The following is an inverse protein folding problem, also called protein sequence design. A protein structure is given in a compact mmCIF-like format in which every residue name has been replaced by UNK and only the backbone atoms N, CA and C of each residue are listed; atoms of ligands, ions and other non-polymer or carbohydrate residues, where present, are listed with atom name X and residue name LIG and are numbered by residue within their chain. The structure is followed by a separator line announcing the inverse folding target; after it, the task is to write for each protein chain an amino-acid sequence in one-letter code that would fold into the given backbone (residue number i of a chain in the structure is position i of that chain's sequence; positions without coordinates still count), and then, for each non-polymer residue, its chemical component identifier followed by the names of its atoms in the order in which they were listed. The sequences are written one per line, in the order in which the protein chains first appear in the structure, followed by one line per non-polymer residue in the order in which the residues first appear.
data_IF_012178476577
#
_entry.id   IF_012178476577
#
_cell.length_a   1.000
_cell.length_b   1.000
_cell.length_c   1.000
_cell.angle_alpha   90.00
_cell.angle_beta   90.00
_cell.angle_gamma   90.00
#
_symmetry.space_group_name_H-M   'P 1'
#
loop_
_entity.id
_entity.type
_entity.pdbx_description
1 polymer ?
#
# COMPACT_ATOMS: atom_id res chain seq x y z
N UNK A 1 27.85 -15.12 -5.63
CA UNK A 1 27.49 -15.28 -6.64
C UNK A 1 26.07 -16.10 -6.77
N UNK A 2 25.83 -17.16 -6.79
CA UNK A 2 24.96 -17.83 -6.67
C UNK A 2 23.79 -17.36 -5.64
N UNK A 3 23.77 -16.58 -4.44
CA UNK A 3 22.51 -15.72 -3.61
C UNK A 3 22.39 -14.78 -4.10
N UNK A 4 23.02 -13.97 -5.33
CA UNK A 4 22.37 -12.91 -5.94
C UNK A 4 21.30 -13.23 -6.79
N UNK A 5 21.51 -14.54 -7.45
CA UNK A 5 20.77 -14.80 -8.87
C UNK A 5 19.77 -15.62 -7.94
N UNK A 6 19.92 -16.27 -6.81
CA UNK A 6 18.74 -17.00 -6.31
C UNK A 6 17.87 -15.64 -4.97
N UNK A 7 18.40 -14.65 -4.78
CA UNK A 7 17.41 -12.93 -4.36
C UNK A 7 16.48 -12.79 -5.42
N UNK A 8 17.10 -12.58 -6.76
CA UNK A 8 16.26 -12.27 -7.69
C UNK A 8 14.63 -12.86 -8.00
N UNK A 9 13.72 -11.91 -7.78
CA UNK A 9 12.45 -11.84 -8.38
C UNK A 9 12.37 -12.30 -9.84
N UNK A 10 11.94 -13.88 -10.83
CA UNK A 10 12.02 -13.61 -11.86
C UNK A 10 10.83 -12.73 -12.93
N UNK A 11 10.04 -14.38 -13.20
CA UNK A 11 8.60 -13.57 -13.62
C UNK A 11 7.78 -13.81 -12.20
N UNK A 12 6.70 -12.93 -12.36
CA UNK A 12 5.46 -13.05 -11.41
C UNK A 12 5.16 -14.39 -11.50
N UNK A 13 4.86 -15.19 -9.94
CA UNK A 13 4.25 -16.02 -10.48
C UNK A 13 2.70 -15.57 -10.24
N UNK A 14 2.19 -16.66 -11.04
CA UNK A 14 0.93 -16.25 -11.06
C UNK A 14 0.66 -15.51 -12.29
N UNK A 15 1.31 -15.21 -13.09
CA UNK A 15 0.97 -14.21 -14.55
C UNK A 15 -0.65 -15.02 -15.00
N UNK A 16 -1.05 -15.52 -15.06
CA UNK A 16 -1.95 -16.27 -15.55
C UNK A 16 -3.16 -15.74 -14.60
N UNK A 17 -3.05 -15.97 -13.53
CA UNK A 17 -3.58 -15.68 -12.15
C UNK A 17 -3.49 -14.05 -11.71
N UNK A 18 -3.58 -12.96 -12.73
CA UNK A 18 -3.47 -11.67 -12.59
C UNK A 18 -2.24 -11.32 -11.55
N UNK A 19 -1.04 -12.24 -11.43
CA UNK A 19 0.51 -11.98 -10.86
C UNK A 19 1.19 -10.73 -11.45
N UNK A 20 1.45 -9.61 -11.18
CA UNK A 20 1.88 -9.00 -11.74
C UNK A 20 3.48 -8.17 -11.06
N UNK A 21 3.25 -8.59 -9.87
CA UNK A 21 4.70 -8.61 -8.93
C UNK A 21 5.36 -10.04 -8.38
N UNK A 22 6.63 -9.71 -8.31
CA UNK A 22 7.93 -11.22 -7.54
C UNK A 22 8.84 -10.52 -7.22
N UNK A 23 8.73 -10.15 -5.88
CA UNK A 23 9.85 -9.12 -4.99
C UNK A 23 10.99 -10.18 -4.78
N UNK A 24 10.96 -11.48 -5.09
CA UNK A 24 12.21 -12.09 -4.76
C UNK A 24 12.38 -11.90 -3.29
N UNK A 25 13.68 -11.95 -2.82
CA UNK A 25 13.83 -11.95 -1.48
C UNK A 25 15.16 -11.11 -1.47
N UNK A 26 14.29 -9.66 -0.70
CA UNK A 26 15.44 -8.34 -0.15
C UNK A 26 16.19 -8.93 0.60
N UNK A 27 15.67 -9.99 1.29
CA UNK A 27 16.71 -10.40 3.14
C UNK A 27 17.95 -10.78 2.37
N UNK A 28 17.74 -11.99 1.79
CA UNK A 28 18.86 -12.52 1.17
C UNK A 28 19.77 -11.85 0.53
N UNK A 29 19.83 -10.75 -0.51
CA UNK A 29 20.18 -9.94 -1.08
C UNK A 29 20.68 -9.07 -0.51
N UNK A 30 20.20 -8.17 0.61
CA UNK A 30 20.83 -7.20 1.30
C UNK A 30 22.32 -8.18 2.26
N UNK A 31 21.98 -9.27 2.42
CA UNK A 31 22.67 -10.06 2.96
C UNK A 31 23.73 -10.69 2.43
N UNK A 32 24.04 -10.63 0.98
CA UNK A 32 25.02 -11.08 0.27
C UNK A 32 26.24 -10.33 0.68
N UNK A 33 27.26 -10.58 1.01
CA UNK A 33 28.96 -10.10 1.49
C UNK A 33 29.97 -11.06 0.86
N UNK A 34 30.82 -10.18 -0.09
CA UNK A 34 31.85 -11.29 -0.78
C UNK A 34 33.29 -10.91 0.28
N UNK A 35 34.30 -11.76 0.38
CA UNK A 35 35.71 -11.43 0.70
C UNK A 35 36.29 -10.67 0.48
N UNK A 36 36.20 -9.90 -1.11
CA UNK A 36 36.37 -8.44 -1.43
C UNK A 36 35.59 -7.44 -1.55
N UNK A 37 34.69 -6.95 -0.72
CA UNK A 37 34.35 -6.25 -0.16
C UNK A 37 32.76 -6.02 -1.06
N UNK A 38 32.20 -6.44 -1.70
CA UNK A 38 31.36 -6.80 -2.80
C UNK A 38 30.14 -7.06 -1.94
N UNK A 39 29.19 -6.07 -1.99
CA UNK A 39 28.18 -6.04 -1.07
C UNK A 39 26.36 -6.29 -2.29
N UNK A 40 25.77 -7.03 -1.75
CA UNK A 40 24.35 -7.01 -2.76
C UNK A 40 23.65 -5.69 -2.49
N UNK A 41 23.08 -5.23 -3.28
CA UNK A 41 22.00 -4.08 -3.62
C UNK A 41 20.49 -4.49 -4.23
N UNK A 42 19.37 -4.63 -3.66
CA UNK A 42 18.47 -5.16 -4.13
C UNK A 42 18.12 -3.75 -4.61
N UNK A 43 16.84 -3.38 -5.76
CA UNK A 43 16.77 -2.73 -6.65
C UNK A 43 15.58 -3.50 -7.29
N UNK A 44 14.26 -2.48 -7.31
CA UNK A 44 13.14 -2.62 -8.10
C UNK A 44 12.98 -2.42 -9.25
N UNK A 45 13.35 -3.49 -10.14
CA UNK A 45 12.93 -3.50 -11.77
C UNK A 45 11.32 -3.52 -12.20
N UNK A 46 11.12 -2.80 -12.90
CA UNK A 46 9.63 -1.90 -13.76
C UNK A 46 9.98 -2.44 -15.06
N UNK A 47 8.87 -3.51 -15.45
CA UNK A 47 8.50 -3.83 -16.64
C UNK A 47 7.51 -3.44 -17.25
N UNK A 48 7.48 -3.04 -18.63
CA UNK A 48 6.04 -2.45 -19.15
C UNK A 48 6.33 -3.32 -20.41
N UNK A 49 5.49 -3.95 -20.56
CA UNK A 49 5.16 -4.84 -22.06
C UNK A 49 4.55 -3.14 -22.67
N UNK A 50 4.84 -3.52 -24.29
CA UNK A 50 4.12 -2.86 -25.30
C UNK A 50 2.67 -2.97 -25.52
N UNK A 51 2.07 -1.70 -25.98
CA UNK A 51 0.72 -1.33 -25.67
C UNK A 51 -0.30 -2.65 -26.51
N UNK A 52 0.03 -3.33 -27.56
CA UNK A 52 -0.06 -4.54 -28.42
C UNK A 52 -0.24 -5.83 -27.94
N UNK A 53 0.75 -5.87 -26.63
CA UNK A 53 0.88 -7.12 -25.88
C UNK A 53 -0.26 -7.17 -24.72
N UNK A 54 -0.54 -5.64 -24.38
CA UNK A 54 -1.94 -5.50 -23.40
C UNK A 54 -3.23 -5.19 -23.83
N UNK A 55 -3.19 -5.07 -25.38
CA UNK A 55 -4.35 -4.97 -26.15
C UNK A 55 -4.61 -6.61 -26.29
N UNK A 56 -3.87 -7.03 -26.72
CA UNK A 56 -3.92 -8.60 -26.84
C UNK A 56 -4.79 -9.35 -25.59
N UNK A 57 -4.38 -8.71 -24.38
CA UNK A 57 -4.51 -9.57 -22.81
C UNK A 57 -6.72 -9.29 -22.68
N UNK A 58 -6.89 -7.92 -23.42
CA UNK A 58 -8.39 -7.83 -23.52
C UNK A 58 -9.18 -9.31 -24.37
N UNK A 59 -10.17 -9.96 -24.05
CA UNK A 59 -11.33 -10.43 -24.52
C UNK A 59 -11.81 -9.65 -25.82
N UNK A 60 -11.65 -10.13 -27.08
CA UNK A 60 -12.52 -9.29 -28.01
C UNK A 60 -14.11 -9.35 -27.65
N UNK A 61 -14.83 -10.17 -26.55
CA UNK A 61 -15.79 -9.65 -26.07
C UNK A 61 -16.46 -8.81 -25.03
N UNK A 62 -15.08 -8.27 -24.16
CA UNK A 62 -14.94 -6.80 -23.58
C UNK A 62 -15.27 -5.74 -24.25
N UNK A 63 -14.69 -5.49 -25.60
CA UNK A 63 -14.62 -4.93 -26.53
C UNK A 63 -15.83 -4.66 -26.92
N UNK A 64 -16.86 -5.41 -27.36
CA UNK A 64 -18.03 -5.58 -27.95
C UNK A 64 -19.11 -4.99 -26.70
N UNK A 65 -18.84 -5.43 -25.72
CA UNK A 65 -19.94 -5.07 -24.28
C UNK A 65 -19.86 -2.85 -24.09
N UNK A 66 -18.74 -2.28 -24.56
CA UNK A 66 -18.48 -1.42 -24.70
C UNK A 66 -17.93 -0.17 -25.78
N UNK A 67 -19.00 -0.16 -26.55
CA UNK A 67 -18.53 0.32 -27.73
C UNK A 67 -18.27 2.05 -27.78
N UNK A 68 -18.33 2.40 -26.72
CA UNK A 68 -18.37 4.33 -26.08
C UNK A 68 -16.75 4.73 -25.76
N UNK A 69 -15.97 2.83 -25.14
CA UNK A 69 -14.87 2.83 -24.56
C UNK A 69 -13.81 2.98 -25.69
N UNK A 70 -12.93 3.44 -26.46
CA UNK A 70 -11.93 3.41 -26.60
C UNK A 70 -11.13 2.76 -25.89
N UNK A 71 -10.85 1.85 -26.32
CA UNK A 71 -9.92 0.75 -25.22
C UNK A 71 -8.34 1.57 -25.45
N UNK A 72 -7.90 1.37 -26.23
CA UNK A 72 -6.53 2.16 -27.45
C UNK A 72 -6.04 3.57 -25.86
N UNK A 73 -7.18 4.52 -25.88
CA UNK A 73 -7.10 5.46 -25.31
C UNK A 73 -7.50 5.45 -23.93
N UNK A 74 -8.09 4.66 -23.23
CA UNK A 74 -8.13 4.22 -21.70
C UNK A 74 -6.92 3.45 -21.70
N UNK A 75 -6.14 2.46 -22.42
CA UNK A 75 -5.11 1.63 -22.20
C UNK A 75 -3.90 2.92 -22.08
N UNK A 76 -3.81 3.46 -23.43
CA UNK A 76 -2.75 4.80 -22.80
C UNK A 76 -2.58 5.68 -21.64
N UNK A 77 -3.97 6.15 -21.38
CA UNK A 77 -4.34 7.23 -20.11
C UNK A 77 -3.93 6.47 -19.30
N UNK A 78 -3.92 4.37 -18.58
CA UNK A 78 -3.92 3.97 -17.57
C UNK A 78 -2.94 3.54 -17.78
N UNK A 79 -1.66 3.67 -18.83
CA UNK A 79 -0.86 2.88 -19.22
C UNK A 79 -0.20 4.22 -17.85
N UNK A 80 -0.44 5.62 -18.28
CA UNK A 80 0.63 6.81 -17.86
C UNK A 80 0.01 6.85 -16.35
N UNK A 81 -1.18 7.03 -15.74
CA UNK A 81 -2.18 6.79 -14.50
C UNK A 81 -1.73 6.04 -13.78
N UNK A 82 -1.95 4.41 -14.00
CA UNK A 82 -1.82 3.12 -12.84
C UNK A 82 -0.81 2.17 -12.99
N UNK A 83 0.37 2.79 -14.04
CA UNK A 83 1.61 2.01 -13.97
C UNK A 83 1.58 0.90 -14.18
N UNK A 84 1.00 0.20 -15.24
CA UNK A 84 0.39 -0.89 -15.47
C UNK A 84 1.77 -1.41 -16.38
N UNK A 85 2.43 -2.41 -15.33
CA UNK A 85 3.55 -3.31 -15.69
C UNK A 85 3.72 -3.92 -14.50
N UNK A 86 5.47 -5.02 -15.21
CA UNK A 86 4.92 -6.06 -13.88
C UNK A 86 6.72 -5.50 -13.24
N UNK A 87 6.36 -5.70 -11.59
CA UNK A 87 7.51 -5.27 -11.03
C UNK A 87 8.04 -6.53 -10.43
N UNK A 88 9.49 -6.47 -10.59
CA UNK A 88 10.43 -7.54 -10.06
C UNK A 88 11.89 -7.03 -9.04
N UNK A 89 12.10 -7.79 -8.04
CA UNK A 89 12.83 -7.35 -6.98
C UNK A 89 14.15 -8.07 -7.72
N UNK A 90 15.00 -6.88 -7.87
CA UNK A 90 16.63 -7.68 -8.72
C UNK A 90 17.81 -7.54 -7.45
N UNK A 91 18.19 -8.73 -7.47
CA UNK A 91 19.87 -8.44 -6.40
C UNK A 91 20.78 -7.66 -7.77
N UNK A 92 21.53 -6.57 -7.29
CA UNK A 92 22.88 -6.21 -7.98
C UNK A 92 23.94 -5.91 -6.98
N UNK A 93 25.27 -6.43 -7.65
CA UNK A 93 26.65 -6.35 -7.10
C UNK A 93 26.46 -4.84 -6.70
N UNK A 94 27.12 -4.31 -5.23
CA UNK A 94 27.12 -3.06 -5.03
C UNK A 94 28.24 -2.39 -6.34
N UNK A 95 29.10 -3.02 -7.03
CA UNK A 95 30.03 -2.10 -7.84
C UNK A 95 29.28 -1.86 -8.83
N UNK A 96 27.89 -2.09 -9.29
CA UNK A 96 27.30 -1.95 -10.71
C UNK A 96 26.59 -0.30 -10.70
N UNK A 97 26.67 0.76 -10.99
CA UNK A 97 25.58 1.80 -10.62
C UNK A 97 23.98 1.31 -11.88
N UNK A 98 23.29 2.27 -10.26
CA UNK A 98 22.00 2.05 -11.25
C UNK A 98 21.65 2.50 -12.40
N UNK A 99 22.48 3.58 -12.57
CA UNK A 99 22.67 4.37 -14.17
C UNK A 99 23.32 3.40 -15.70
N UNK A 100 24.06 2.30 -15.02
CA UNK A 100 24.22 1.55 -15.59
C UNK A 100 23.23 0.42 -15.53
N UNK A 101 23.11 -0.03 -15.03
CA UNK A 101 21.84 -1.12 -14.80
C UNK A 101 20.60 -0.79 -15.61
N UNK A 102 20.53 0.35 -15.69
CA UNK A 102 19.15 0.90 -16.47
C UNK A 102 19.29 1.24 -17.43
N UNK A 103 20.29 1.00 -18.51
CA UNK A 103 20.50 1.41 -19.64
C UNK A 103 20.84 0.19 -20.38
N UNK A 104 21.47 -1.16 -19.50
CA UNK A 104 21.37 -2.42 -19.88
C UNK A 104 19.64 -2.58 -20.08
N UNK A 105 19.29 -3.10 -19.04
CA UNK A 105 17.29 -3.15 -19.01
C UNK A 105 16.82 -2.47 -19.99
N UNK A 106 17.11 -0.93 -20.05
CA UNK A 106 16.20 -0.53 -21.18
C UNK A 106 16.75 -0.99 -22.66
N UNK A 107 17.75 -0.96 -23.06
CA UNK A 107 18.22 -1.80 -24.31
C UNK A 107 17.42 -3.01 -24.42
N UNK A 108 17.37 -3.76 -23.81
CA UNK A 108 16.95 -5.36 -23.58
C UNK A 108 15.74 -5.21 -23.81
N UNK A 109 14.83 -4.47 -23.03
CA UNK A 109 13.40 -4.10 -23.23
C UNK A 109 13.21 -3.76 -24.38
N UNK A 110 14.00 -2.31 -24.58
CA UNK A 110 13.37 -1.37 -26.50
C UNK A 110 13.36 -2.78 -27.40
N UNK A 111 14.36 -3.55 -27.60
CA UNK A 111 14.15 -4.90 -28.39
C UNK A 111 13.46 -5.46 -28.65
N UNK A 112 12.00 -5.48 -27.73
CA UNK A 112 11.22 -6.44 -27.50
C UNK A 112 9.93 -5.72 -27.44
N UNK A 113 10.03 -3.73 -28.02
CA UNK A 113 9.41 -3.13 -27.90
C UNK A 113 8.36 -2.49 -26.40
N UNK A 114 9.39 -3.29 -25.58
CA UNK A 114 9.17 -3.00 -24.33
C UNK A 114 9.82 -1.82 -23.08
N UNK A 115 9.46 -1.07 -22.27
CA UNK A 115 10.24 0.07 -21.43
C UNK A 115 10.60 -0.47 -20.19
N UNK A 116 11.36 -0.53 -19.72
CA UNK A 116 11.86 -1.42 -18.69
C UNK A 116 12.98 0.05 -17.52
N UNK A 117 13.07 -0.10 -16.50
CA UNK A 117 13.68 0.76 -15.21
C UNK A 117 14.12 0.10 -13.96
N UNK A 118 15.24 0.75 -13.77
CA UNK A 118 15.41 0.08 -12.15
C UNK A 118 15.37 1.32 -11.19
N UNK A 119 14.95 1.44 -10.24
CA UNK A 119 14.22 2.08 -9.38
C UNK A 119 14.39 1.35 -7.73
N UNK A 120 14.38 2.40 -7.11
CA UNK A 120 14.36 2.00 -5.63
C UNK A 120 15.36 1.15 -4.88
N UNK A 121 16.69 1.38 -5.41
CA UNK A 121 17.85 0.41 -4.70
C UNK A 121 18.18 1.05 -3.29
N UNK A 122 18.92 -0.33 -2.67
CA UNK A 122 18.98 -0.19 -0.86
C UNK A 122 20.45 -1.17 -0.99
N UNK A 123 20.73 -0.99 -0.33
CA UNK A 123 22.51 -1.77 0.53
C UNK A 123 21.69 -1.88 1.80
N UNK A 124 22.65 -2.80 2.32
CA UNK A 124 22.16 -3.12 4.14
C UNK A 124 22.70 -1.88 4.84
N UNK A 125 22.27 -0.48 4.14
CA UNK A 125 22.42 0.26 5.52
C UNK A 125 21.70 0.43 6.28
N UNK A 126 21.77 0.82 7.65
CA UNK A 126 20.42 1.08 8.84
C UNK A 126 19.60 2.25 8.04
N UNK A 127 18.20 2.01 8.49
CA UNK A 127 17.01 2.70 7.73
C UNK A 127 17.34 4.69 8.11
N UNK A 128 17.60 5.19 7.12
CA UNK A 128 18.08 6.49 7.15
C UNK A 128 16.31 6.91 7.47
N UNK A 129 15.87 7.29 8.49
CA UNK A 129 14.76 8.20 8.74
C UNK A 129 15.04 9.39 8.27
N UNK A 130 14.11 9.92 6.99
CA UNK A 130 14.07 11.31 6.25
C UNK A 130 13.22 12.29 7.46
N UNK A 131 13.96 13.21 7.67
CA UNK A 131 13.03 14.44 8.61
C UNK A 131 11.65 14.10 8.83
N UNK A 132 10.98 14.15 7.79
CA UNK A 132 9.77 13.80 7.05
C UNK A 132 8.66 13.08 7.61
N UNK A 133 9.82 11.36 7.42
CA UNK A 133 9.07 9.96 8.18
C UNK A 133 8.76 10.51 9.66
N UNK A 134 9.92 10.62 10.48
CA UNK A 134 10.53 10.93 11.88
C UNK A 134 9.19 12.01 12.15
N UNK A 135 9.08 12.70 11.54
CA UNK A 135 7.70 14.31 12.01
C UNK A 135 7.01 13.21 12.03
N UNK A 136 6.37 12.36 10.85
CA UNK A 136 4.85 11.22 11.01
C UNK A 136 5.05 10.50 11.98
N UNK A 137 5.92 9.87 12.19
CA UNK A 137 6.16 8.68 12.98
C UNK A 137 5.65 9.05 14.62
N UNK A 138 6.45 10.49 14.62
CA UNK A 138 6.46 11.26 15.91
C UNK A 138 4.89 11.71 16.28
N UNK A 139 4.72 12.78 15.24
CA UNK A 139 3.21 12.81 15.70
C UNK A 139 2.00 11.62 15.67
N UNK A 140 2.30 10.50 15.13
CA UNK A 140 0.83 9.79 14.99
C UNK A 140 1.82 8.70 16.26
N UNK A 141 2.58 8.67 17.02
CA UNK A 141 3.12 8.23 18.48
C UNK A 141 2.48 8.92 19.08
N UNK A 142 2.42 10.59 19.16
CA UNK A 142 2.10 11.03 20.33
C UNK A 142 0.23 10.86 20.39
N UNK A 143 -0.26 10.87 19.26
CA UNK A 143 -1.69 10.94 18.78
C UNK A 143 -2.04 9.67 19.60
N UNK A 144 -1.67 8.60 19.57
CA UNK A 144 -1.73 6.93 19.77
C UNK A 144 -1.34 7.25 21.40
N UNK A 145 -0.52 7.82 22.17
CA UNK A 145 -0.40 7.96 23.26
C UNK A 145 -1.34 8.65 24.14
N UNK A 146 -1.82 9.66 23.65
CA UNK A 146 -3.09 10.47 24.09
C UNK A 146 -4.55 9.30 23.71
N UNK A 147 -4.68 8.76 23.30
CA UNK A 147 -5.67 7.39 22.61
C UNK A 147 -5.54 6.63 24.11
N UNK A 148 -4.45 6.20 24.01
CA UNK A 148 -3.59 5.05 25.18
C UNK A 148 -4.34 5.85 26.65
N UNK A 149 -4.18 6.69 27.29
CA UNK A 149 -3.98 7.38 28.32
C UNK A 149 -5.81 7.73 28.05
N UNK A 150 -6.21 8.14 27.21
CA UNK A 150 -7.93 8.12 27.54
C UNK A 150 -8.54 7.42 27.66
N UNK A 151 -8.09 6.24 26.98
CA UNK A 151 -8.45 4.85 27.19
C UNK A 151 -8.67 4.15 28.37
N UNK A 152 -7.30 4.18 29.18
CA UNK A 152 -7.46 4.26 30.28
C UNK A 152 -7.97 4.84 31.33
N UNK A 153 -8.33 6.29 30.82
CA UNK A 153 -8.67 6.95 31.74
C UNK A 153 -10.37 6.65 31.94
N UNK A 154 -10.82 6.07 30.60
CA UNK A 154 -12.42 5.94 30.58
C UNK A 154 -12.42 4.52 31.10
N UNK A 155 -11.31 3.68 31.19
CA UNK A 155 -11.96 2.28 31.82
C UNK A 155 -11.79 2.62 33.43
N UNK A 156 -10.97 2.84 34.23
CA UNK A 156 -10.70 3.53 35.10
C UNK A 156 -12.13 4.46 36.02
N UNK A 157 -12.45 5.22 35.23
CA UNK A 157 -13.99 6.29 35.10
C UNK A 157 -14.81 4.99 35.39
N UNK A 158 -15.24 4.10 34.04
CA UNK A 158 -15.92 3.24 34.18
C UNK A 158 -15.98 1.97 35.35
N UNK A 159 -14.88 1.42 35.64
CA UNK A 159 -14.72 0.87 36.88
C UNK A 159 -15.07 1.36 37.98
N UNK A 160 -14.71 2.85 38.12
CA UNK A 160 -14.91 3.91 39.87
C UNK A 160 -16.08 3.98 39.82
N UNK A 161 -16.78 4.74 39.36
CA UNK A 161 -18.14 5.15 39.00
C UNK A 161 -19.40 4.14 38.75
N UNK A 162 -19.32 2.80 38.53
CA UNK A 162 -20.24 1.83 38.23
C UNK A 162 -21.30 2.51 37.16
N UNK A 163 -22.38 1.93 37.39
CA UNK A 163 -23.52 2.21 36.31
C UNK A 163 -24.19 3.71 35.94
N UNK A 164 -23.59 4.45 36.67
CA UNK A 164 -24.40 5.17 37.85
C UNK A 164 -23.79 6.62 37.30
N UNK A 165 -24.74 7.53 36.53
CA UNK A 165 -24.79 8.66 35.50
C UNK A 165 -24.97 9.82 36.39
N UNK A 166 -23.95 10.33 37.37
CA UNK A 166 -23.44 11.38 37.53
C UNK A 166 -22.88 12.60 36.44
N UNK A 167 -23.44 13.23 37.41
CA UNK A 167 -23.10 14.79 36.16
C UNK A 167 -21.26 14.68 36.16
N UNK A 168 -21.33 14.49 34.57
CA UNK A 168 -19.79 13.92 34.71
C UNK A 168 -18.91 15.51 33.92
N UNK A 169 -17.98 16.11 35.22
CA UNK A 169 -17.59 17.91 34.90
C UNK A 169 -16.97 17.59 33.69
N UNK A 170 -16.52 19.11 33.38
CA UNK A 170 -15.71 19.28 31.65
C UNK A 170 -14.44 18.19 31.92
N UNK A 171 -13.65 18.27 33.15
CA UNK A 171 -12.55 18.07 32.84
C UNK A 171 -12.72 16.59 32.40
N UNK A 172 -13.28 15.22 33.31
CA UNK A 172 -13.83 14.35 32.88
C UNK A 172 -14.12 13.80 31.19
N UNK A 173 -14.84 15.11 31.00
CA UNK A 173 -15.10 14.64 29.60
C UNK A 173 -14.25 15.25 28.45
N UNK A 174 -13.17 15.80 28.75
CA UNK A 174 -12.03 16.01 28.24
C UNK A 174 -11.10 14.91 28.19
N UNK A 175 -10.81 14.26 29.50
CA UNK A 175 -10.29 12.77 29.56
C UNK A 175 -11.20 11.85 28.95
N UNK A 176 -11.72 11.81 28.55
CA UNK A 176 -12.60 10.70 27.86
C UNK A 176 -12.91 10.69 26.09
N UNK A 177 -12.75 11.92 25.67
CA UNK A 177 -12.92 12.50 24.10
C UNK A 177 -12.60 11.90 23.44
N UNK A 178 -11.03 11.64 23.95
CA UNK A 178 -10.44 10.40 22.70
C UNK A 178 -10.64 9.09 22.80
N UNK A 179 -11.73 8.67 23.85
CA UNK A 179 -11.35 6.93 24.11
C UNK A 179 -11.89 6.38 23.10
N UNK A 180 -10.70 5.35 23.08
CA UNK A 180 -11.65 4.48 21.48
C UNK A 180 -12.73 3.77 22.12
N UNK A 181 -13.28 3.26 23.44
CA UNK A 181 -13.84 2.46 24.56
C UNK A 181 -15.60 3.51 23.73
N UNK A 182 -15.47 4.44 23.90
CA UNK A 182 -16.33 5.57 24.53
C UNK A 182 -16.94 6.18 23.00
N UNK A 183 -16.31 6.25 21.91
CA UNK A 183 -15.73 6.66 20.74
C UNK A 183 -16.98 5.59 19.94
N UNK A 184 -16.25 4.57 20.29
CA UNK A 184 -16.40 3.15 18.71
C UNK A 184 -18.42 3.14 19.81
N UNK A 185 -18.80 2.78 20.83
CA UNK A 185 -19.65 2.47 21.51
C UNK A 185 -20.98 3.72 20.71
N UNK A 186 -20.27 5.28 20.58
CA UNK A 186 -21.61 5.96 20.17
C UNK A 186 -21.34 5.91 18.93
N UNK A 187 -19.79 5.24 18.19
CA UNK A 187 -20.40 5.36 16.74
C UNK A 187 -21.26 4.06 16.29
N UNK A 188 -20.82 3.09 17.43
CA UNK A 188 -21.95 1.81 17.26
C UNK A 188 -23.31 1.48 17.80
N UNK A 189 -23.60 2.79 18.39
CA UNK A 189 -24.96 2.87 18.94
C UNK A 189 -26.24 3.10 17.82
N UNK A 190 -26.95 2.06 17.69
CA UNK A 190 -27.81 1.89 17.13
C UNK A 190 -29.51 2.20 17.90
N UNK A 191 -29.36 2.71 19.25
CA UNK A 191 -30.45 3.03 19.98
C UNK A 191 -31.49 4.26 19.57
N UNK A 192 -32.53 3.69 18.93
CA UNK A 192 -33.47 5.28 18.19
C UNK A 192 -34.04 5.73 19.73
N UNK A 193 -33.16 6.76 19.68
CA UNK A 193 -34.10 7.80 20.41
C UNK A 193 -35.19 8.22 19.42
N UNK A 194 -36.62 7.93 19.98
CA UNK A 194 -37.56 8.32 19.48
C UNK A 194 -37.93 10.17 19.64
N UNK A 195 -37.86 10.64 18.39
CA UNK A 195 -38.36 12.13 18.56
C UNK A 195 -37.26 13.44 18.01
N UNK A 196 -35.94 12.40 16.79
CA UNK A 196 -35.37 13.84 16.30
C UNK A 196 -34.43 12.83 15.06
N UNK A 197 -34.66 14.20 14.18
CA UNK A 197 -34.09 14.36 12.58
C UNK A 197 -32.81 13.38 12.82
N UNK A 198 -32.41 13.34 13.47
CA UNK A 198 -30.71 12.31 13.30
C UNK A 198 -31.35 10.71 12.93
N UNK A 199 -31.78 10.51 11.95
CA UNK A 199 -32.23 9.41 11.59
C UNK A 199 -30.86 8.52 10.94
N UNK A 200 -30.23 8.59 10.74
CA UNK A 200 -29.19 8.59 9.64
C UNK A 200 -27.52 8.79 10.40
N UNK A 201 -27.01 8.72 11.98
CA UNK A 201 -25.94 9.11 12.16
C UNK A 201 -25.27 7.56 11.88
N UNK A 202 -25.90 6.20 11.93
CA UNK A 202 -25.03 5.11 11.90
C UNK A 202 -24.74 5.06 10.22
N UNK A 203 -25.57 5.70 8.83
CA UNK A 203 -25.03 5.53 7.79
C UNK A 203 -23.76 6.22 7.99
N UNK A 204 -23.28 7.73 8.43
CA UNK A 204 -21.85 8.12 8.24
C UNK A 204 -20.60 7.33 8.43
N UNK A 205 -20.90 6.45 9.54
CA UNK A 205 -19.98 5.39 9.80
C UNK A 205 -19.93 4.13 9.06
N UNK A 206 -20.88 3.98 8.26
CA UNK A 206 -20.98 2.83 6.99
C UNK A 206 -20.39 3.24 6.15
N UNK A 207 -20.27 4.40 5.57
CA UNK A 207 -19.83 5.24 4.79
C UNK A 207 -18.38 5.76 5.00
N UNK A 208 -17.71 5.75 6.09
CA UNK A 208 -16.75 5.61 6.19
C UNK A 208 -15.90 4.45 6.32
N UNK A 209 -16.43 3.84 7.03
CA UNK A 209 -16.14 2.43 6.06
C UNK A 209 -15.55 1.79 4.60
N UNK A 210 -16.86 2.04 4.07
CA UNK A 210 -16.99 1.84 2.74
C UNK A 210 -16.17 2.61 2.02
N UNK A 211 -15.76 3.78 1.79
CA UNK A 211 -15.45 5.19 1.83
C UNK A 211 -13.81 4.42 1.49
N UNK A 212 -13.01 3.96 2.87
CA UNK A 212 -11.98 3.43 3.56
C UNK A 212 -11.71 2.25 2.82
N UNK A 213 -12.39 0.99 2.93
CA UNK A 213 -12.42 -0.02 1.93
C UNK A 213 -11.87 0.53 0.38
N UNK A 214 -12.66 1.42 -0.40
CA UNK A 214 -12.49 1.71 -1.52
C UNK A 214 -11.18 2.27 -1.81
N UNK A 215 -10.63 3.13 -0.94
CA UNK A 215 -9.19 3.67 -1.05
C UNK A 215 -8.04 2.43 -0.91
N UNK A 216 -8.77 1.87 0.13
CA UNK A 216 -7.90 1.00 0.64
C UNK A 216 -7.58 -0.21 -0.67
N UNK A 217 -8.76 -0.21 -1.48
CA UNK A 217 -8.75 -1.60 -2.43
C UNK A 217 -7.81 -0.67 -3.68
N UNK A 218 -8.00 0.59 -3.82
CA UNK A 218 -7.52 1.23 -4.99
C UNK A 218 -5.93 1.45 -4.66
N UNK A 219 -5.53 1.42 -3.45
CA UNK A 219 -4.22 1.62 -3.14
C UNK A 219 -3.22 0.48 -2.60
N UNK A 220 -4.20 -0.62 -3.08
CA UNK A 220 -3.90 -2.25 -2.92
C UNK A 220 -3.94 -2.98 -3.93
N UNK A 221 -5.12 -3.04 -4.35
CA UNK A 221 -5.35 -3.62 -5.51
C UNK A 221 -4.80 -3.23 -7.10
N UNK A 222 -4.08 -2.26 -6.66
CA UNK A 222 -3.15 -1.96 -8.06
C UNK A 222 -1.63 -2.52 -8.11
N UNK A 223 -2.29 -3.96 -7.15
CA UNK A 223 -0.63 -4.76 -6.36
C UNK A 223 -1.12 -6.11 -7.29
N UNK A 224 -2.59 -6.74 -7.38
CA UNK A 224 -2.70 -7.80 -7.77
C UNK A 224 -4.01 -7.23 -8.73
N UNK A 225 -3.98 -8.07 -10.03
CA UNK A 225 -4.75 -7.89 -11.16
C UNK A 225 -6.23 -8.42 -10.76
N UNK A 226 -6.53 -9.54 -10.03
CA UNK A 226 -7.31 -10.90 -9.77
C UNK A 226 -8.68 -9.90 -9.50
N UNK A 227 -9.05 -8.33 -9.04
CA UNK A 227 -9.95 -8.12 -8.26
C UNK A 227 -10.49 -6.83 -9.06
N UNK A 228 -9.97 -7.20 -10.66
CA UNK A 228 -10.36 -5.84 -11.70
C UNK A 228 -11.57 -6.64 -12.93
N UNK A 229 -12.02 -7.93 -12.20
CA UNK A 229 -12.87 -8.84 -12.71
C UNK A 229 -14.65 -8.40 -11.71
#
# INVERSE_FOLDING_TARGET
MVAVITATGYMPNGVYEGGFANLGSQDQCLNVESNVGIRGRYCTLFWRPPTEVLLAAFTKEEIRQHPRLDIRLWLNNTRERFHVGSRSGICIPSACQQKEMNQIVSGVASAYGAEASVKYCRTKEAVRLEKLEVGIISFFGAVFIVIILSTFADLLLRKYEGNQTKKVGPWKKLAVAYSVVSNTRKLLDVRIKSGDSQRLRFLHGMKFFSALWVVLSHAYYCVHADACR
#
